data_IF_165817173118
#
_entry.id   IF_165817173118
#
_cell.length_a   1.000
_cell.length_b   1.000
_cell.length_c   1.000
_cell.angle_alpha   90.00
_cell.angle_beta   90.00
_cell.angle_gamma   90.00
#
_symmetry.space_group_name_H-M   'P 1'
#
loop_
_entity.id
_entity.type
_entity.pdbx_description
1 polymer ?
#
# COMPACT_ATOMS: atom_id res chain seq x y z
N UNK A 1 50.12 6.89 11.18
CA UNK A 1 50.14 6.55 10.54
C UNK A 1 49.18 4.83 10.80
N UNK A 2 49.97 4.08 11.06
CA UNK A 2 49.85 2.69 11.49
C UNK A 2 48.99 2.64 12.52
N UNK A 3 49.22 3.47 13.55
CA UNK A 3 47.94 3.55 15.30
C UNK A 3 46.58 3.75 14.63
N UNK A 4 47.07 4.80 13.95
CA UNK A 4 45.24 5.22 13.89
C UNK A 4 44.27 4.24 12.97
N UNK A 5 45.55 3.00 12.02
CA UNK A 5 44.17 2.23 11.00
C UNK A 5 44.06 1.25 12.18
N UNK A 6 45.04 1.01 13.35
CA UNK A 6 45.10 -0.25 14.12
C UNK A 6 43.57 0.55 15.04
N UNK A 7 43.36 1.79 15.78
CA UNK A 7 42.47 1.39 16.37
C UNK A 7 41.03 1.83 15.35
N UNK A 8 40.60 2.48 14.25
CA UNK A 8 39.39 2.02 13.52
C UNK A 8 39.02 0.65 13.36
N UNK A 9 40.13 -0.04 12.99
CA UNK A 9 39.93 -1.64 12.91
C UNK A 9 39.47 -2.61 13.81
N UNK A 10 40.22 -1.89 15.28
CA UNK A 10 39.28 -2.07 16.89
C UNK A 10 37.97 -1.95 17.15
N UNK A 11 37.67 -0.46 16.69
CA UNK A 11 36.20 0.00 16.92
C UNK A 11 35.23 -0.86 15.74
N UNK A 12 35.66 -0.92 15.14
CA UNK A 12 34.58 -1.75 13.73
C UNK A 12 34.98 -3.57 14.14
N UNK A 13 35.53 -4.09 15.01
CA UNK A 13 35.33 -5.09 15.21
C UNK A 13 34.25 -5.42 16.54
N UNK A 14 34.33 -4.42 17.60
CA UNK A 14 33.98 -4.90 18.72
C UNK A 14 32.44 -3.70 17.91
N UNK A 15 32.26 -3.34 17.57
CA UNK A 15 30.63 -2.51 16.99
C UNK A 15 29.63 -3.87 16.48
N UNK A 16 30.62 -4.74 15.62
CA UNK A 16 30.43 -5.76 15.00
C UNK A 16 30.26 -7.14 15.81
N UNK A 17 30.60 -7.21 17.04
CA UNK A 17 30.50 -8.05 18.16
C UNK A 17 29.80 -7.62 19.37
N UNK A 18 28.98 -6.25 19.23
CA UNK A 18 28.32 -5.59 20.09
C UNK A 18 26.97 -6.05 19.87
N UNK A 19 26.38 -5.90 19.09
CA UNK A 19 24.86 -6.41 18.54
C UNK A 19 24.67 -7.93 18.98
N UNK A 20 25.70 -8.57 18.69
CA UNK A 20 25.25 -10.16 18.90
C UNK A 20 25.56 -10.38 20.55
N UNK A 21 26.65 -9.53 21.35
CA UNK A 21 26.15 -9.72 22.57
C UNK A 21 24.98 -9.14 23.14
N UNK A 22 24.40 -8.12 22.71
CA UNK A 22 23.53 -7.56 22.97
C UNK A 22 22.15 -8.69 23.20
N UNK A 23 22.13 -9.09 21.69
CA UNK A 23 21.31 -9.72 21.32
C UNK A 23 20.85 -11.23 22.46
N UNK A 24 22.24 -11.25 22.85
CA UNK A 24 22.50 -12.89 23.19
C UNK A 24 22.31 -12.57 24.74
N UNK A 25 22.31 -11.07 25.63
CA UNK A 25 21.83 -10.30 26.70
C UNK A 25 20.10 -10.66 27.23
N UNK A 26 19.29 -10.55 25.96
CA UNK A 26 18.28 -9.84 25.72
C UNK A 26 17.99 -11.07 25.17
N UNK A 27 18.40 -12.25 25.03
CA UNK A 27 17.42 -13.32 24.47
C UNK A 27 16.58 -13.91 24.94
N UNK A 28 16.39 -14.13 26.48
CA UNK A 28 15.57 -14.53 27.22
C UNK A 28 14.09 -13.78 27.03
N UNK A 29 14.51 -12.20 27.50
CA UNK A 29 13.38 -11.19 26.94
C UNK A 29 13.00 -10.72 26.02
N UNK A 30 13.34 -11.08 24.39
CA UNK A 30 13.03 -11.31 23.08
C UNK A 30 12.04 -12.63 23.05
N UNK A 31 12.79 -13.83 23.66
CA UNK A 31 11.99 -15.18 23.35
C UNK A 31 10.36 -14.97 24.42
N UNK A 32 10.85 -14.05 25.46
CA UNK A 32 9.92 -14.16 26.64
C UNK A 32 8.20 -13.40 25.74
N UNK A 33 9.07 -12.19 25.18
CA UNK A 33 7.81 -11.28 24.80
C UNK A 33 7.60 -12.03 23.67
N UNK A 34 8.02 -12.66 22.85
CA UNK A 34 7.63 -12.87 21.47
C UNK A 34 6.73 -14.34 21.09
N UNK A 35 7.51 -14.88 22.52
CA UNK A 35 5.99 -16.16 22.85
C UNK A 35 4.46 -15.63 23.43
N UNK A 36 4.68 -14.50 24.36
CA UNK A 36 3.33 -13.72 24.35
C UNK A 36 2.65 -13.45 22.96
N UNK A 37 3.30 -13.18 22.14
CA UNK A 37 2.81 -12.35 20.90
C UNK A 37 2.09 -13.51 20.03
N UNK A 38 2.84 -14.46 20.53
CA UNK A 38 2.61 -15.66 19.76
C UNK A 38 1.42 -16.79 20.06
N UNK A 39 1.35 -16.20 21.22
CA UNK A 39 -0.14 -16.52 22.33
C UNK A 39 -1.06 -15.80 22.21
N UNK A 40 -0.85 -14.84 22.17
CA UNK A 40 -1.75 -13.55 21.46
C UNK A 40 -2.43 -13.80 20.14
N UNK A 41 -1.68 -13.80 19.15
CA UNK A 41 -2.09 -14.45 17.92
C UNK A 41 -2.80 -15.58 17.39
N UNK A 42 -2.28 -16.97 18.29
CA UNK A 42 -3.29 -17.92 18.89
C UNK A 42 -4.34 -17.90 18.81
N UNK A 43 -4.46 -17.14 19.60
CA UNK A 43 -5.94 -17.15 20.71
C UNK A 43 -6.72 -16.38 19.66
N UNK A 44 -5.88 -15.49 18.61
CA UNK A 44 -6.99 -14.32 17.96
C UNK A 44 -7.28 -15.25 16.73
N UNK A 45 -6.62 -16.14 16.45
CA UNK A 45 -6.75 -17.68 14.97
C UNK A 45 -7.77 -18.42 15.97
N UNK A 46 -7.41 -18.63 16.74
CA UNK A 46 -8.75 -19.66 17.50
C UNK A 46 -10.04 -18.74 17.46
N UNK A 47 -9.90 -17.95 18.06
CA UNK A 47 -11.15 -16.76 17.78
C UNK A 47 -11.71 -17.28 16.95
N UNK A 48 -11.07 -16.02 15.85
CA UNK A 48 -11.63 -15.76 14.64
C UNK A 48 -12.15 -17.46 13.82
N UNK A 49 -11.47 -18.21 13.69
CA UNK A 49 -11.56 -19.44 13.42
C UNK A 49 -13.25 -20.13 14.26
N UNK A 50 -13.21 -20.30 15.42
CA UNK A 50 -14.31 -20.26 16.33
C UNK A 50 -15.72 -19.76 15.16
N UNK A 51 -15.35 -18.68 15.63
CA UNK A 51 -16.38 -17.92 15.14
C UNK A 51 -17.09 -17.89 13.63
N UNK A 52 -16.32 -18.95 12.92
CA UNK A 52 -17.21 -18.95 11.27
C UNK A 52 -16.97 -18.27 10.17
N UNK A 53 -16.57 -17.28 10.60
CA UNK A 53 -17.23 -16.17 9.66
C UNK A 53 -16.75 -16.23 8.31
N UNK A 54 -17.77 -16.18 7.49
CA UNK A 54 -17.46 -17.08 6.19
C UNK A 54 -17.21 -15.34 5.48
N UNK A 55 -16.03 -15.46 4.54
CA UNK A 55 -15.62 -14.55 3.37
C UNK A 55 -16.68 -14.06 2.55
N UNK A 56 -16.92 -12.80 2.94
CA UNK A 56 -17.86 -12.16 1.41
C UNK A 56 -17.09 -11.24 0.68
N UNK A 57 -16.92 -10.78 -0.42
CA UNK A 57 -16.59 -9.77 -0.93
C UNK A 57 -17.50 -8.61 -1.24
N UNK A 58 -16.77 -7.68 -0.31
CA UNK A 58 -17.08 -6.31 -0.36
C UNK A 58 -16.95 -5.54 -0.92
N UNK A 59 -17.69 -4.56 -2.01
CA UNK A 59 -17.79 -3.32 -2.54
C UNK A 59 -17.71 -2.38 -0.94
N UNK A 60 -16.51 -1.96 -1.23
CA UNK A 60 -16.29 -0.34 -0.25
C UNK A 60 -15.76 1.09 -1.06
N UNK A 61 -16.26 1.56 -0.91
CA UNK A 61 -16.15 3.12 -1.48
C UNK A 61 -16.05 4.61 -0.81
N UNK A 62 -14.55 4.26 0.25
CA UNK A 62 -14.00 5.36 1.05
C UNK A 62 -13.62 6.20 0.63
N UNK A 63 -13.85 6.92 -0.93
CA UNK A 63 -13.07 7.76 -0.83
C UNK A 63 -14.78 8.45 -2.18
N UNK A 64 -15.03 9.86 -1.59
CA UNK A 64 -15.53 10.54 -2.40
C UNK A 64 -15.14 11.64 -3.27
N UNK A 65 -16.16 11.76 -4.33
CA UNK A 65 -15.54 12.54 -5.23
C UNK A 65 -15.65 14.57 -4.61
N UNK A 66 -14.74 15.25 -4.71
CA UNK A 66 -15.15 16.48 -4.12
C UNK A 66 -15.75 16.81 -4.70
N UNK A 67 -16.81 18.44 -4.00
CA UNK A 67 -17.68 18.39 -4.54
C UNK A 67 -17.60 19.78 -5.54
N UNK A 68 -18.79 20.19 -6.51
CA UNK A 68 -18.83 20.97 -7.20
C UNK A 68 -17.69 22.74 -7.45
N UNK A 69 -18.25 22.80 -5.70
CA UNK A 69 -17.77 24.06 -5.06
C UNK A 69 -16.46 24.03 -5.22
N UNK A 70 -15.37 22.88 -5.24
CA UNK A 70 -13.78 22.69 -5.14
C UNK A 70 -13.68 23.08 -6.55
N UNK A 71 -13.86 24.81 -7.12
CA UNK A 71 -13.49 25.18 -8.29
C UNK A 71 -11.73 24.81 -8.87
N UNK A 72 -10.99 25.39 -7.61
CA UNK A 72 -9.61 25.23 -7.69
C UNK A 72 -9.34 23.66 -8.12
N UNK A 73 -9.84 22.82 -7.09
CA UNK A 73 -9.32 21.38 -7.40
C UNK A 73 -9.71 21.20 -9.19
N UNK A 74 -10.66 21.23 -9.82
CA UNK A 74 -11.27 20.96 -10.87
C UNK A 74 -10.11 21.93 -11.99
N UNK A 75 -10.13 23.06 -11.73
CA UNK A 75 -9.22 24.07 -12.51
C UNK A 75 -7.79 23.12 -12.38
N UNK A 76 -6.85 22.79 -11.31
CA UNK A 76 -5.72 22.21 -11.42
C UNK A 76 -5.69 20.86 -11.63
N UNK A 77 -7.01 20.10 -11.78
CA UNK A 77 -6.63 18.67 -12.44
C UNK A 77 -7.07 18.61 -13.96
N UNK A 78 -7.48 19.57 -14.57
CA UNK A 78 -8.26 19.59 -15.84
C UNK A 78 -6.79 20.08 -16.59
N UNK A 79 -5.96 21.10 -15.91
CA UNK A 79 -4.42 21.67 -16.04
C UNK A 79 -4.05 20.69 -16.33
N UNK A 80 -3.76 19.54 -15.39
CA UNK A 80 -2.52 18.25 -15.14
C UNK A 80 -2.85 17.58 -16.35
N UNK A 81 -4.31 17.45 -16.76
CA UNK A 81 -5.03 16.13 -17.82
C UNK A 81 -5.16 16.37 -19.00
N UNK A 82 -6.47 16.87 -19.41
CA UNK A 82 -6.64 17.50 -20.94
C UNK A 82 -5.58 18.98 -20.95
N UNK A 83 -5.76 19.64 -20.11
CA UNK A 83 -5.12 21.10 -20.49
C UNK A 83 -3.67 20.77 -20.71
N UNK A 84 -2.84 19.52 -20.18
CA UNK A 84 -1.69 19.18 -20.53
C UNK A 84 -1.48 19.23 -21.92
N UNK A 85 -1.98 18.06 -22.19
CA UNK A 85 -2.01 17.76 -23.09
C UNK A 85 -2.49 18.29 -24.58
N UNK A 86 -3.48 19.00 -24.56
CA UNK A 86 -3.24 20.83 -25.50
C UNK A 86 -2.07 21.09 -25.57
N UNK A 87 -1.57 21.72 -23.86
CA UNK A 87 -0.39 22.01 -24.24
C UNK A 87 0.96 21.33 -25.12
N UNK A 88 1.19 20.21 -25.21
CA UNK A 88 2.02 19.29 -25.47
C UNK A 88 2.06 19.32 -26.52
N UNK A 89 0.57 19.49 -27.81
CA UNK A 89 0.56 19.22 -28.89
C UNK A 89 0.37 20.79 -29.26
N UNK A 90 0.85 21.90 -28.66
CA UNK A 90 0.97 22.99 -29.28
C UNK A 90 -0.25 23.58 -29.86
N UNK A 91 -1.56 23.30 -29.31
CA UNK A 91 -2.57 23.68 -29.54
C UNK A 91 -2.94 25.19 -29.51
N UNK A 92 -2.55 26.00 -28.43
CA UNK A 92 -2.93 27.22 -28.44
C UNK A 92 -1.58 28.27 -28.98
N UNK A 93 -0.80 27.25 -29.29
CA UNK A 93 0.06 28.10 -30.13
C UNK A 93 -0.55 28.42 -31.59
N UNK A 94 -1.08 26.97 -32.04
CA UNK A 94 -1.23 26.88 -33.28
C UNK A 94 -2.32 28.08 -33.39
N UNK A 95 -3.14 28.42 -32.46
CA UNK A 95 -4.71 28.64 -32.12
C UNK A 95 -4.20 30.76 -32.79
N UNK A 96 -3.33 30.82 -31.63
CA UNK A 96 -2.76 31.73 -31.92
C UNK A 96 -2.44 32.32 -33.07
N UNK A 97 -1.19 31.81 -33.63
CA UNK A 97 -0.55 31.98 -35.20
C UNK A 97 -1.98 32.06 -36.14
N UNK A 98 -2.77 31.39 -35.76
CA UNK A 98 -4.23 31.39 -36.70
C UNK A 98 -4.51 33.01 -36.62
N UNK A 99 -4.98 33.19 -35.42
CA UNK A 99 -6.09 33.99 -34.83
C UNK A 99 -5.29 35.55 -34.98
N UNK A 100 -4.53 35.46 -34.12
CA UNK A 100 -4.01 36.86 -33.40
C UNK A 100 -2.99 36.90 -35.06
N UNK A 101 -2.00 36.33 -35.51
CA UNK A 101 -1.10 36.50 -36.63
C UNK A 101 -1.20 36.83 -37.42
N UNK A 102 -2.82 36.20 -38.28
CA UNK A 102 -3.55 35.99 -39.35
C UNK A 102 -4.77 37.07 -39.53
N UNK A 103 -5.37 37.00 -38.22
CA UNK A 103 -6.34 37.92 -38.20
C UNK A 103 -6.40 39.21 -37.50
N UNK A 104 -5.17 38.97 -36.35
CA UNK A 104 -4.86 40.53 -35.89
C UNK A 104 -6.21 40.29 -34.73
N UNK A 105 -7.27 39.50 -34.27
CA UNK A 105 -8.13 39.58 -33.63
C UNK A 105 -7.73 38.63 -32.24
N UNK A 106 -7.22 39.71 -31.22
CA UNK A 106 -6.98 39.27 -29.79
C UNK A 106 -8.08 39.11 -29.07
N UNK A 107 -8.80 39.58 -29.08
CA UNK A 107 -10.11 39.76 -27.94
C UNK A 107 -10.89 37.74 -28.64
N UNK A 108 -10.49 37.68 -29.96
CA UNK A 108 -11.67 36.19 -30.23
C UNK A 108 -10.55 35.09 -29.98
N UNK A 109 -9.17 35.28 -29.86
CA UNK A 109 -8.05 34.16 -29.37
C UNK A 109 -8.39 34.43 -27.50
N UNK A 110 -8.90 35.47 -27.00
CA UNK A 110 -9.29 35.13 -25.55
C UNK A 110 -10.34 34.41 -25.01
N UNK A 111 -11.64 34.87 -25.86
CA UNK A 111 -12.79 34.20 -25.83
C UNK A 111 -12.33 32.63 -26.41
N UNK A 112 -12.21 32.11 -27.81
CA UNK A 112 -11.98 30.73 -27.78
C UNK A 112 -10.98 30.36 -26.38
N UNK A 113 -9.97 30.73 -26.17
CA UNK A 113 -9.44 30.19 -25.30
C UNK A 113 -10.41 30.24 -23.48
N UNK A 114 -10.89 31.40 -23.30
CA UNK A 114 -12.21 31.33 -21.91
C UNK A 114 -13.12 29.98 -22.35
N UNK A 115 -13.87 29.86 -23.21
CA UNK A 115 -14.60 28.88 -23.45
C UNK A 115 -13.73 27.42 -23.41
N UNK A 116 -13.11 27.06 -24.06
CA UNK A 116 -12.67 26.20 -24.42
C UNK A 116 -11.51 25.58 -23.11
N UNK A 117 -11.63 26.22 -22.10
CA UNK A 117 -11.07 26.11 -20.91
C UNK A 117 -12.29 25.83 -19.66
N UNK A 118 -13.43 26.17 -20.06
CA UNK A 118 -14.93 26.28 -19.34
C UNK A 118 -15.07 24.54 -19.67
N UNK A 119 -15.00 24.44 -20.77
CA UNK A 119 -15.60 23.10 -21.12
C UNK A 119 -14.56 21.66 -21.00
N UNK A 120 -13.52 22.14 -21.03
CA UNK A 120 -12.10 21.28 -20.33
C UNK A 120 -12.74 20.90 -18.63
N UNK A 121 -13.39 21.92 -17.63
CA UNK A 121 -13.53 21.85 -16.71
C UNK A 121 -14.74 20.89 -16.96
N UNK A 122 -15.92 21.12 -17.54
CA UNK A 122 -16.67 20.51 -17.11
C UNK A 122 -16.58 19.27 -17.74
N UNK A 123 -15.66 18.39 -18.79
CA UNK A 123 -15.50 17.45 -19.28
C UNK A 123 -14.55 17.15 -17.66
N UNK A 124 -13.91 17.60 -17.17
CA UNK A 124 -13.05 17.09 -15.88
C UNK A 124 -13.93 16.90 -14.87
N UNK A 125 -15.37 17.82 -14.56
CA UNK A 125 -16.18 17.43 -13.70
C UNK A 125 -16.68 16.26 -13.61
N UNK A 126 -17.46 15.92 -14.79
CA UNK A 126 -18.75 15.47 -15.15
C UNK A 126 -18.02 13.43 -15.50
N UNK A 127 -16.96 13.90 -16.08
CA UNK A 127 -16.52 12.38 -16.45
C UNK A 127 -15.04 12.02 -16.17
N UNK A 128 -14.33 13.16 -15.77
CA UNK A 128 -12.78 12.69 -15.22
C UNK A 128 -12.64 12.23 -13.43
N UNK A 129 -13.06 13.16 -13.54
CA UNK A 129 -13.02 13.42 -11.66
C UNK A 129 -14.01 11.70 -11.11
N UNK A 130 -15.43 11.89 -11.76
CA UNK A 130 -15.83 10.65 -11.25
C UNK A 130 -15.12 9.21 -11.73
N UNK A 131 -14.66 9.06 -12.67
CA UNK A 131 -14.39 7.94 -13.45
C UNK A 131 -13.06 7.92 -12.68
N UNK A 132 -11.90 8.53 -12.39
CA UNK A 132 -10.68 8.44 -11.18
C UNK A 132 -11.56 7.76 -9.67
N UNK A 133 -12.38 8.49 -9.41
CA UNK A 133 -12.72 8.13 -8.16
C UNK A 133 -13.26 7.03 -8.11
N UNK A 134 -14.39 6.27 -8.81
CA UNK A 134 -14.38 4.87 -9.56
C UNK A 134 -13.41 4.26 -9.35
N UNK A 135 -12.48 4.25 -9.74
CA UNK A 135 -11.25 3.08 -10.19
C UNK A 135 -10.33 3.35 -8.98
N UNK A 136 -10.42 4.21 -8.16
CA UNK A 136 -9.61 4.31 -6.71
C UNK A 136 -10.76 3.36 -5.75
N UNK A 137 -11.36 3.85 -5.63
CA UNK A 137 -12.30 2.97 -4.84
C UNK A 137 -12.29 1.59 -5.39
N UNK A 138 -12.31 1.12 -6.44
CA UNK A 138 -12.53 -0.45 -6.93
C UNK A 138 -11.51 -0.78 -6.39
N UNK A 139 -10.53 -0.06 -6.73
CA UNK A 139 -8.60 -1.02 -6.40
C UNK A 139 -8.73 -0.57 -4.95
N UNK A 140 -9.02 -0.27 -4.27
CA UNK A 140 -8.87 -0.04 -3.07
C UNK A 140 -10.09 -1.23 -2.12
N UNK A 141 -10.96 -1.17 -3.02
CA UNK A 141 -11.69 -2.50 -2.51
C UNK A 141 -11.28 -4.15 -2.91
N UNK A 142 -10.59 -4.08 -4.14
CA UNK A 142 -10.16 -5.26 -4.20
C UNK A 142 -8.57 -5.44 -3.40
N UNK A 143 -7.84 -4.51 -2.77
CA UNK A 143 -6.84 -4.56 -1.67
C UNK A 143 -7.45 -4.55 -0.39
N UNK A 144 -8.62 -4.21 0.02
CA UNK A 144 -8.84 -4.65 1.15
C UNK A 144 -9.92 -6.24 1.19
N UNK A 145 -10.39 -6.70 -0.22
CA UNK A 145 -10.89 -7.62 0.19
C UNK A 145 -9.58 -9.09 0.27
N UNK A 146 -8.71 -8.75 -0.42
CA UNK A 146 -7.63 -9.26 -0.35
C UNK A 146 -6.93 -9.64 0.94
N UNK A 147 -6.72 -8.22 1.50
CA UNK A 147 -6.37 -8.39 2.88
C UNK A 147 -7.48 -9.22 3.75
N UNK A 148 -8.85 -8.95 3.77
CA UNK A 148 -9.72 -9.86 4.35
C UNK A 148 -9.40 -11.28 3.98
N UNK A 149 -9.30 -11.53 2.56
CA UNK A 149 -9.31 -13.10 2.59
C UNK A 149 -8.22 -13.95 2.98
N UNK A 150 -7.23 -13.19 3.17
CA UNK A 150 -5.49 -13.45 3.86
C UNK A 150 -5.78 -13.69 5.54
N UNK A 151 -6.54 -12.60 6.26
CA UNK A 151 -6.98 -12.59 7.42
C UNK A 151 -8.39 -14.13 7.65
N UNK A 152 -9.26 -14.06 6.82
CA UNK A 152 -9.35 -15.46 6.78
C UNK A 152 -9.41 -16.66 6.81
N UNK A 153 -7.96 -16.58 5.90
CA UNK A 153 -7.24 -18.01 5.81
C UNK A 153 -6.34 -18.87 6.99
N UNK A 154 -5.77 -17.50 7.30
CA UNK A 154 -4.68 -17.27 8.28
C UNK A 154 -4.99 -18.59 9.52
N UNK A 155 -6.36 -18.21 10.21
CA UNK A 155 -7.12 -18.95 10.99
C UNK A 155 -6.67 -20.48 10.68
N UNK A 156 -7.50 -20.88 10.15
CA UNK A 156 -7.13 -23.09 9.60
C UNK A 156 -5.22 -23.16 9.14
N UNK A 157 -5.06 -22.59 8.68
CA UNK A 157 -3.64 -23.03 7.73
C UNK A 157 -2.42 -22.70 9.66
N UNK A 158 -2.85 -21.55 10.57
CA UNK A 158 -2.04 -21.52 11.80
C UNK A 158 -2.66 -22.78 12.44
N UNK A 159 -3.65 -22.95 12.72
CA UNK A 159 -4.26 -24.31 13.32
C UNK A 159 -3.54 -25.77 12.79
N UNK A 160 -3.51 -25.54 11.58
CA UNK A 160 -3.17 -27.07 10.72
C UNK A 160 -1.36 -27.29 11.31
N UNK A 161 -1.07 -25.77 11.11
CA UNK A 161 0.34 -25.69 11.22
C UNK A 161 0.60 -26.23 12.95
N UNK A 162 -0.28 -26.14 13.40
CA UNK A 162 -0.03 -26.32 15.32
C UNK A 162 0.09 -27.94 15.14
N UNK A 163 -1.66 -28.33 14.73
CA UNK A 163 -1.44 -29.63 15.03
C UNK A 163 -0.43 -30.89 13.98
N UNK A 164 0.15 -30.03 13.40
CA UNK A 164 1.49 -31.03 12.35
C UNK A 164 2.49 -30.81 13.11
N UNK A 165 2.90 -30.04 13.92
CA UNK A 165 3.77 -29.47 15.14
C UNK A 165 3.73 -30.88 16.38
N UNK A 166 2.53 -30.58 16.84
CA UNK A 166 2.17 -31.71 17.85
C UNK A 166 2.13 -33.29 17.36
N UNK A 167 1.49 -33.74 16.19
CA UNK A 167 1.77 -34.80 15.64
C UNK A 167 3.01 -35.50 15.31
N UNK A 168 4.11 -34.31 14.59
CA UNK A 168 5.13 -34.59 14.51
C UNK A 168 6.44 -35.08 16.12
N UNK A 169 6.21 -34.27 16.84
CA UNK A 169 6.18 -34.13 18.09
C UNK A 169 6.03 -35.31 19.00
N UNK A 170 4.87 -35.86 19.07
CA UNK A 170 4.36 -37.21 19.67
C UNK A 170 4.86 -37.85 18.93
N UNK A 171 4.90 -38.34 17.75
CA UNK A 171 5.41 -39.47 16.67
C UNK A 171 7.11 -39.51 17.02
N UNK A 172 7.67 -38.72 17.68
CA UNK A 172 8.93 -38.48 17.92
C UNK A 172 9.40 -39.34 19.03
N UNK A 173 8.36 -38.95 20.21
CA UNK A 173 8.08 -39.49 21.14
C UNK A 173 8.29 -40.56 21.62
N UNK A 174 7.16 -40.82 21.16
CA UNK A 174 6.65 -42.56 21.22
C UNK A 174 7.76 -43.82 20.26
N UNK A 175 8.50 -42.99 19.29
CA UNK A 175 9.61 -43.46 18.49
C UNK A 175 10.48 -43.39 19.50
N UNK A 176 11.03 -43.06 20.22
CA UNK A 176 12.04 -42.74 21.18
C UNK A 176 11.37 -43.95 22.26
N UNK A 177 10.35 -43.83 22.80
CA UNK A 177 10.01 -45.08 24.19
C UNK A 177 10.32 -46.04 23.66
N UNK A 178 9.64 -46.62 22.44
CA UNK A 178 9.80 -47.90 21.79
C UNK A 178 11.02 -48.11 21.49
N UNK A 179 11.89 -47.84 21.09
CA UNK A 179 13.77 -47.97 21.48
C UNK A 179 14.09 -47.93 22.39
N UNK A 180 13.85 -47.38 23.96
CA UNK A 180 14.33 -47.69 25.39
C UNK A 180 13.95 -48.96 25.61
N UNK A 181 12.44 -49.64 25.15
CA UNK A 181 12.05 -50.78 26.10
C UNK A 181 12.43 -51.96 25.42
N UNK A 182 13.17 -51.77 23.92
CA UNK A 182 14.34 -52.87 23.27
C UNK A 182 15.64 -52.86 23.51
#
# INVERSE_FOLDING_TARGET
MLSLWRFLRQQIINFMTWHKKILLNNAKEIVSSGTTYVILALVFLLWHFALGIKFEWQTISPLSAPSVFVRVFYSAFTFCTIGLFLYVIKFYKVLHDIVVKTFGMWELYNLIKAVLWLFLMYISYAYLVPWLFSVLNASISILFNIANLVLYALPPVGIALILSIVYLLSNKKLKYEHRRSN
#
